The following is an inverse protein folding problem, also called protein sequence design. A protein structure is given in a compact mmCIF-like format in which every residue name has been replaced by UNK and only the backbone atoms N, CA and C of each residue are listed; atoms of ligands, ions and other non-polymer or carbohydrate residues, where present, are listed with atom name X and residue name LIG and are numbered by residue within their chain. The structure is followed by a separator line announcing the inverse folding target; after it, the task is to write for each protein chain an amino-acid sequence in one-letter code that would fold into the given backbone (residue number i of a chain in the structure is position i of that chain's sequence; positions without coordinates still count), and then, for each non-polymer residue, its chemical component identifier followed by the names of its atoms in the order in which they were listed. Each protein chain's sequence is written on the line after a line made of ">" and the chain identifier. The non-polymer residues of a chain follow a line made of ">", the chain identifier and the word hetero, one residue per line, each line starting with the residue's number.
data_IF_280702857586
#
_entry.id   IF_280702857586
#
_cell.length_a   1.000
_cell.length_b   1.000
_cell.length_c   1.000
_cell.angle_alpha   90.00
_cell.angle_beta   90.00
_cell.angle_gamma   90.00
#
_symmetry.space_group_name_H-M   'P 1'
#
loop_
_entity.id
_entity.type
_entity.pdbx_description
1 polymer ?
#
# COMPACT_ATOMS: atom_id res chain seq x y z
N UNK A 1 -3.64 -10.08 24.97
CA UNK A 1 -4.79 -10.93 24.83
C UNK A 1 -5.65 -9.85 24.21
N UNK A 2 -6.45 -8.53 25.14
CA UNK A 2 -7.24 -7.59 25.51
C UNK A 2 -6.70 -6.42 24.28
N UNK A 3 -5.38 -6.11 23.94
CA UNK A 3 -4.99 -5.31 22.63
C UNK A 3 -5.33 -5.99 21.21
N UNK A 4 -5.04 -7.30 21.21
CA UNK A 4 -5.41 -8.18 20.44
C UNK A 4 -6.63 -7.85 20.02
N UNK A 5 -7.86 -8.34 21.22
CA UNK A 5 -9.39 -8.05 21.00
C UNK A 5 -9.84 -6.62 20.63
N UNK A 6 -8.90 -5.61 20.59
CA UNK A 6 -9.32 -3.93 20.10
C UNK A 6 -9.13 -4.18 18.93
N UNK A 7 -7.96 -4.82 18.09
CA UNK A 7 -7.54 -4.83 16.40
C UNK A 7 -8.99 -5.41 15.80
N UNK A 8 -9.34 -7.08 16.54
CA UNK A 8 -10.28 -7.69 16.05
C UNK A 8 -11.76 -6.20 16.28
N UNK A 9 -12.04 -5.84 17.00
CA UNK A 9 -13.02 -4.86 17.34
C UNK A 9 -13.01 -3.66 16.28
N UNK A 10 -12.03 -3.17 16.26
CA UNK A 10 -11.29 -2.44 14.79
C UNK A 10 -11.87 -2.89 13.52
N UNK A 11 -11.71 -4.28 13.55
CA UNK A 11 -11.23 -4.27 11.85
C UNK A 11 -13.27 -4.51 12.00
N UNK A 12 -14.07 -5.72 12.57
CA UNK A 12 -15.67 -5.56 12.85
C UNK A 12 -16.02 -3.96 12.68
N UNK A 13 -15.72 -3.12 13.17
CA UNK A 13 -16.47 -1.80 13.32
C UNK A 13 -15.99 -1.09 12.03
N UNK A 14 -14.83 -1.44 11.33
CA UNK A 14 -14.67 -0.53 9.71
C UNK A 14 -15.21 -1.90 9.02
N UNK A 15 -15.30 -2.73 8.81
CA UNK A 15 -16.44 -3.81 8.04
C UNK A 15 -18.28 -3.21 7.98
N UNK A 16 -18.64 -2.78 8.92
CA UNK A 16 -19.69 -2.31 9.93
C UNK A 16 -20.25 -0.86 8.93
N UNK A 17 -19.44 0.00 9.24
CA UNK A 17 -19.13 1.37 8.66
C UNK A 17 -19.27 0.62 6.84
N UNK A 18 -18.04 0.17 6.29
CA UNK A 18 -18.49 -0.65 4.74
C UNK A 18 -19.79 -0.68 4.72
N UNK A 19 -20.43 -1.37 5.21
CA UNK A 19 -21.72 -1.97 5.07
C UNK A 19 -22.91 -1.15 5.24
N UNK A 20 -22.95 -0.45 6.60
CA UNK A 20 -24.28 0.88 6.41
C UNK A 20 -23.87 1.92 5.94
N UNK A 21 -22.66 2.29 5.80
CA UNK A 21 -22.72 3.90 4.89
C UNK A 21 -21.62 4.04 3.77
N UNK A 22 -21.86 2.23 3.07
CA UNK A 22 -21.43 2.29 1.55
C UNK A 22 -20.55 3.06 1.43
N UNK A 23 -19.17 2.68 2.48
CA UNK A 23 -17.61 3.30 1.84
C UNK A 23 -16.90 2.61 1.33
N UNK A 24 -16.66 2.48 0.55
CA UNK A 24 -15.47 1.81 -0.51
C UNK A 24 -13.87 1.72 -0.32
N UNK A 25 -13.87 2.57 0.85
CA UNK A 25 -12.61 3.21 0.99
C UNK A 25 -12.31 3.83 2.08
N UNK A 26 -10.82 4.09 3.30
CA UNK A 26 -10.85 4.35 4.22
C UNK A 26 -9.12 4.96 4.26
N UNK A 27 -9.04 5.99 4.70
CA UNK A 27 -8.34 6.77 5.02
C UNK A 27 -8.12 6.83 6.52
N UNK A 28 -7.62 5.88 7.41
CA UNK A 28 -7.34 5.62 8.46
C UNK A 28 -6.13 6.60 9.09
N UNK A 29 -6.50 7.18 10.25
CA UNK A 29 -5.34 8.21 10.86
C UNK A 29 -5.21 7.56 12.11
N UNK A 30 -4.00 6.46 11.81
CA UNK A 30 -3.52 5.25 12.46
C UNK A 30 -2.74 5.85 13.93
N UNK A 31 -1.89 7.06 13.18
CA UNK A 31 -1.04 7.88 14.46
C UNK A 31 -1.82 8.75 14.89
N UNK A 32 -1.29 9.42 16.27
CA UNK A 32 -0.84 8.65 17.33
C UNK A 32 -2.05 7.94 17.84
N UNK A 33 -3.26 8.82 17.53
CA UNK A 33 -4.40 8.35 18.68
C UNK A 33 -5.02 6.84 18.63
N UNK A 34 -4.61 5.76 17.84
CA UNK A 34 -4.80 4.66 17.41
C UNK A 34 -4.29 3.85 18.55
N UNK A 35 -2.74 4.19 18.47
CA UNK A 35 -2.00 3.61 19.63
C UNK A 35 -2.50 4.01 21.31
N UNK A 36 -2.32 5.15 21.24
CA UNK A 36 -2.36 6.11 22.76
C UNK A 36 -3.90 6.16 23.05
N UNK A 37 -4.73 6.33 22.28
CA UNK A 37 -6.21 6.32 23.26
C UNK A 37 -6.83 4.87 23.27
N UNK A 38 -7.04 5.01 21.70
CA UNK A 38 -7.72 3.21 21.21
C UNK A 38 -7.16 2.05 21.78
N UNK A 39 -5.48 2.03 21.85
CA UNK A 39 -4.72 1.28 22.22
C UNK A 39 -4.38 -0.15 21.51
N UNK A 40 -4.45 -0.10 20.10
CA UNK A 40 -4.05 -1.03 18.99
C UNK A 40 -3.65 -0.60 18.12
N UNK A 41 -2.54 -1.39 17.24
CA UNK A 41 -2.07 -0.72 15.99
C UNK A 41 -3.17 -1.06 14.56
N UNK A 42 -3.90 -0.30 14.36
CA UNK A 42 -5.15 -0.30 13.00
C UNK A 42 -3.95 -1.11 12.04
N UNK A 43 -3.13 -1.64 11.38
CA UNK A 43 -2.39 -2.35 10.61
C UNK A 43 -3.40 -3.39 10.10
N UNK A 44 -3.28 -4.66 10.81
CA UNK A 44 -3.66 -5.71 10.94
C UNK A 44 -4.58 -5.19 10.70
N UNK A 45 -6.40 -4.70 10.99
CA UNK A 45 -7.36 -4.63 10.70
C UNK A 45 -7.82 -4.11 9.14
N UNK A 46 -6.76 -3.02 8.72
CA UNK A 46 -6.56 -2.42 7.27
C UNK A 46 -6.21 -3.53 6.43
N UNK A 47 -5.20 -4.40 7.04
CA UNK A 47 -4.83 -5.54 6.00
C UNK A 47 -6.17 -6.36 5.66
N UNK A 48 -6.67 -7.06 7.03
CA UNK A 48 -8.12 -7.58 6.65
C UNK A 48 -8.86 -6.79 5.63
N UNK A 49 -9.03 -5.53 5.44
CA UNK A 49 -10.20 -4.54 4.44
C UNK A 49 -9.23 -4.37 3.58
N UNK A 50 -8.04 -4.65 3.14
CA UNK A 50 -7.51 -4.63 1.92
C UNK A 50 -7.74 -6.22 1.35
N UNK A 51 -7.51 -7.09 1.77
CA UNK A 51 -7.69 -8.51 2.05
C UNK A 51 -9.12 -8.82 1.12
N UNK A 52 -9.80 -7.72 1.50
CA UNK A 52 -11.07 -8.04 1.18
C UNK A 52 -11.64 -7.37 0.06
N UNK A 53 -10.27 -6.45 -0.72
CA UNK A 53 -10.62 -5.24 -1.50
C UNK A 53 -11.41 -3.98 -1.53
N UNK A 54 -11.71 -4.26 0.33
CA UNK A 54 -12.05 -2.81 1.08
C UNK A 54 -10.63 -1.92 1.33
N UNK A 55 -10.37 -0.67 0.46
CA UNK A 55 -9.45 0.38 0.40
C UNK A 55 -9.07 0.31 1.80
N UNK A 56 -7.90 0.47 2.89
CA UNK A 56 -7.71 1.05 4.03
C UNK A 56 -6.53 1.33 3.77
N UNK A 57 -6.19 2.61 3.72
CA UNK A 57 -4.50 3.88 3.82
C UNK A 57 -4.16 3.98 5.15
N UNK A 58 -3.59 3.42 5.81
CA UNK A 58 -2.57 4.04 6.46
C UNK A 58 -2.08 5.64 6.82
N UNK A 59 -1.95 6.49 7.82
CA UNK A 59 -1.74 7.67 7.94
C UNK A 59 -2.34 9.09 6.80
N UNK A 60 -4.16 8.56 7.13
CA UNK A 60 -4.91 9.43 6.27
C UNK A 60 -4.35 9.63 5.55
N UNK A 61 -4.26 8.59 4.62
CA UNK A 61 -3.36 9.11 3.01
C UNK A 61 -5.02 8.75 2.00
N UNK A 62 -5.63 9.83 2.22
CA UNK A 62 -7.10 10.31 1.14
C UNK A 62 -6.78 9.14 -0.49
N UNK A 63 -5.51 9.82 -0.78
CA UNK A 63 -5.41 9.72 -2.45
C UNK A 63 -4.70 8.86 -2.38
N UNK A 64 -4.04 7.55 -1.43
CA UNK A 64 -3.68 6.68 -1.58
C UNK A 64 -4.36 5.52 -0.91
N UNK A 65 -5.50 5.61 -0.46
CA UNK A 65 -6.65 5.02 -0.31
C UNK A 65 -7.79 5.11 -1.37
N UNK A 66 -7.93 6.17 -2.22
CA UNK A 66 -8.03 6.17 -3.79
C UNK A 66 -7.80 5.68 -4.56
N UNK A 67 -5.95 5.30 -4.68
CA UNK A 67 -5.23 4.48 -5.59
C UNK A 67 -5.40 3.25 -5.62
N UNK A 68 -5.55 2.92 -4.14
CA UNK A 68 -5.66 1.61 -4.28
C UNK A 68 -7.34 1.09 -4.08
N UNK A 69 -7.97 1.75 -4.43
CA UNK A 69 -9.52 1.83 -4.59
C UNK A 69 -9.62 1.40 -5.82
N UNK A 70 -8.75 2.26 -6.56
CA UNK A 70 -8.98 2.23 -8.28
C UNK A 70 -8.63 1.35 -8.67
N UNK A 71 -6.93 0.70 -8.08
CA UNK A 71 -6.28 -0.42 -8.49
C UNK A 71 -7.44 -1.61 -7.64
N UNK A 72 -7.83 -1.81 -7.22
CA UNK A 72 -8.88 -3.03 -6.99
C UNK A 72 -10.36 -3.00 -8.10
N UNK A 73 -10.41 -1.62 -8.53
CA UNK A 73 -11.37 -2.06 -9.32
C UNK A 73 -11.32 -2.85 -11.06
N UNK A 74 -9.71 -1.98 -11.37
CA UNK A 74 -9.21 -2.74 -12.64
C UNK A 74 -8.92 -3.72 -12.53
N UNK A 75 -8.48 -3.96 -11.45
CA UNK A 75 -7.59 -5.79 -11.52
C UNK A 75 -8.65 -6.51 -10.81
N UNK A 76 -9.50 -6.48 -10.11
CA UNK A 76 -10.31 -7.36 -9.20
C UNK A 76 -9.44 -8.09 -7.92
N UNK A 77 -8.31 -7.42 -7.89
CA UNK A 77 -7.51 -7.78 -6.82
C UNK A 77 -6.68 -6.77 -5.96
N UNK A 78 -6.63 -7.53 -4.58
CA UNK A 78 -6.30 -6.71 -3.50
C UNK A 78 -4.97 -5.37 -4.04
N UNK A 79 -5.37 -4.25 -3.55
CA UNK A 79 -3.76 -3.49 -3.81
C UNK A 79 -3.69 -3.00 -2.31
N UNK A 80 -2.17 -2.83 -2.76
CA UNK A 80 -1.42 -1.96 -1.02
C UNK A 80 -0.73 -0.89 -1.13
N UNK A 81 -0.92 -0.07 0.06
CA UNK A 81 -0.39 1.31 0.15
C UNK A 81 0.88 0.96 0.44
N UNK A 82 2.11 1.47 -0.17
CA UNK A 82 3.45 1.32 0.49
C UNK A 82 4.29 2.22 0.27
N UNK A 83 5.39 2.41 1.44
CA UNK A 83 6.27 3.70 1.35
C UNK A 83 7.53 2.97 0.66
N UNK A 84 7.92 3.95 -0.12
CA UNK A 84 9.46 3.61 -1.07
C UNK A 84 10.55 4.61 0.74
N UNK A 85 10.83 3.28 0.90
CA UNK A 85 11.84 3.30 1.91
C UNK A 85 13.37 3.16 1.67
N UNK A 86 13.68 2.69 0.23
CA UNK A 86 15.12 2.58 0.00
C UNK A 86 15.38 2.55 -0.99
N UNK A 87 16.69 2.86 -1.90
CA UNK A 87 17.17 3.00 -3.81
C UNK A 87 18.18 2.15 -3.55
N UNK A 88 18.30 1.22 -3.88
CA UNK A 88 19.84 0.67 -4.07
C UNK A 88 20.13 0.84 -5.44
N UNK A 89 21.48 1.68 -5.73
CA UNK A 89 21.68 2.22 -7.26
C UNK A 89 22.35 0.77 -7.34
N UNK A 90 23.35 0.05 -6.74
CA UNK A 90 24.50 -1.03 -7.34
C UNK A 90 23.56 -2.61 -7.79
N UNK A 91 22.15 -2.61 -7.02
CA UNK A 91 21.21 -3.94 -7.09
C UNK A 91 20.04 -3.45 -8.36
N UNK A 92 20.19 -2.11 -8.36
CA UNK A 92 18.99 -1.74 -9.15
C UNK A 92 17.77 -1.19 -9.23
N UNK A 93 17.68 -1.41 -7.49
CA UNK A 93 16.53 -2.07 -7.19
C UNK A 93 15.87 -1.32 -5.60
N UNK A 94 14.59 -1.32 -5.58
CA UNK A 94 14.06 0.09 -4.62
C UNK A 94 13.45 -1.07 -3.78
N UNK A 95 13.22 -0.79 -2.35
CA UNK A 95 12.27 -1.22 -1.17
C UNK A 95 11.21 -0.52 -0.55
N UNK A 96 9.94 -1.52 -1.00
CA UNK A 96 8.78 -1.29 -0.69
C UNK A 96 8.45 -1.81 0.67
N UNK A 97 7.93 -1.12 1.36
CA UNK A 97 7.43 -1.35 2.85
C UNK A 97 6.43 -0.52 3.47
N UNK A 98 6.01 -1.32 4.69
CA UNK A 98 4.71 -0.66 5.24
C UNK A 98 4.95 -1.48 6.52
N UNK A 99 4.14 -0.91 7.65
CA UNK A 99 4.76 -1.39 8.84
C UNK A 99 3.07 -2.85 8.89
N UNK A 100 2.45 -2.99 8.23
CA UNK A 100 2.24 -4.64 8.28
C UNK A 100 0.48 -4.67 7.67
N UNK A 101 -0.03 -3.77 6.61
CA UNK A 101 -0.99 -3.45 6.32
C UNK A 101 -1.48 -4.22 4.57
N UNK A 102 -0.71 -5.17 4.53
CA UNK A 102 -0.73 -5.84 3.75
C UNK A 102 -1.64 -7.27 3.82
N UNK A 103 -2.21 -7.44 2.79
CA UNK A 103 -2.91 -8.41 2.47
C UNK A 103 -2.38 -9.58 2.41
N UNK A 104 -2.69 -10.52 3.18
CA UNK A 104 -2.54 -11.83 3.34
C UNK A 104 -2.18 -12.77 1.94
N UNK A 105 -3.28 -12.70 1.03
CA UNK A 105 -2.65 -13.14 -0.86
C UNK A 105 -1.81 -12.47 -0.94
N UNK A 106 -0.87 -11.78 -0.74
CA UNK A 106 0.16 -11.01 -0.88
C UNK A 106 1.65 -11.46 -0.48
N UNK A 107 1.55 -12.30 0.77
CA UNK A 107 2.49 -12.88 1.27
C UNK A 107 3.39 -13.98 0.45
N UNK A 108 4.33 -13.95 0.15
CA UNK A 108 5.29 -15.28 -0.13
C UNK A 108 5.32 -16.30 0.82
N UNK A 109 4.74 -17.50 0.11
CA UNK A 109 4.86 -18.92 0.90
C UNK A 109 5.73 -19.19 1.87
N UNK A 110 4.93 -19.63 2.85
CA UNK A 110 5.28 -19.93 4.18
C UNK A 110 6.09 -18.92 5.04
N UNK A 111 5.74 -17.95 4.99
CA UNK A 111 6.42 -16.63 5.51
C UNK A 111 5.52 -15.49 6.60
N UNK A 112 3.97 -15.77 6.02
CA UNK A 112 3.01 -14.72 6.97
C UNK A 112 3.10 -15.28 8.64
N UNK A 113 3.60 -14.05 8.97
CA UNK A 113 3.00 -13.67 11.12
C UNK A 113 2.85 -12.61 11.30
N UNK A 114 2.46 -13.03 12.23
CA UNK A 114 1.24 -12.26 13.03
C UNK A 114 2.64 -10.81 13.95
N UNK A 115 2.87 -9.85 14.41
CA UNK A 115 3.71 -9.33 15.07
C UNK A 115 2.91 -8.09 15.67
N UNK A 116 4.00 -7.17 16.41
CA UNK A 116 3.36 -6.12 17.29
C UNK A 116 4.12 -5.05 16.32
N UNK A 117 3.76 -3.75 16.25
CA UNK A 117 4.28 -2.33 15.85
C UNK A 117 5.79 -2.43 16.59
N UNK A 118 6.64 -2.35 15.67
CA UNK A 118 8.21 -1.90 16.08
C UNK A 118 8.35 -0.81 17.12
N UNK A 119 7.73 0.26 17.02
CA UNK A 119 8.43 1.45 17.56
C UNK A 119 6.91 1.08 18.75
N UNK A 120 5.84 0.78 18.87
CA UNK A 120 4.68 1.23 19.49
C UNK A 120 4.27 -0.02 20.61
N UNK A 121 4.79 -0.94 20.06
CA UNK A 121 4.77 -2.43 21.11
C UNK A 121 3.21 -2.77 21.29
N UNK A 122 2.35 -2.02 19.82
CA UNK A 122 0.88 -2.92 20.28
C UNK A 122 0.78 -3.57 18.79
N UNK A 123 -0.53 -4.60 19.10
CA UNK A 123 -0.92 -5.97 18.15
C UNK A 123 -1.74 -4.86 17.57
N UNK A 124 -2.22 -5.26 15.94
CA UNK A 124 -1.66 -6.50 15.20
C UNK A 124 -1.04 -5.59 13.71
N UNK A 125 0.10 -6.39 13.43
CA UNK A 125 0.96 -6.37 11.96
C UNK A 125 0.76 -7.73 11.59
N UNK A 126 0.88 -7.67 10.42
CA UNK A 126 0.90 -8.61 9.26
C UNK A 126 2.97 -8.54 8.97
N UNK A 127 3.37 -9.69 8.97
CA UNK A 127 4.82 -9.55 8.83
C UNK A 127 5.12 -10.67 8.16
N UNK A 128 5.86 -10.15 6.79
CA UNK A 128 5.98 -11.06 5.83
C UNK A 128 6.71 -10.54 4.55
N UNK A 129 7.19 -11.48 3.62
CA UNK A 129 8.01 -10.89 2.31
C UNK A 129 7.12 -11.11 1.28
N UNK A 130 6.93 -10.13 0.52
CA UNK A 130 5.50 -9.92 -0.87
C UNK A 130 6.41 -10.88 -1.55
N UNK A 131 5.52 -11.40 -2.41
CA UNK A 131 5.43 -12.82 -3.26
C UNK A 131 6.07 -12.04 -4.42
N UNK A 132 6.89 -12.64 -4.99
CA UNK A 132 7.63 -12.43 -6.55
C UNK A 132 6.74 -12.35 -7.31
N UNK A 133 6.51 -11.06 -7.99
CA UNK A 133 5.50 -11.06 -9.44
C UNK A 133 6.00 -9.63 -10.05
N UNK A 134 5.02 -9.62 -11.33
CA UNK A 134 4.80 -8.26 -11.93
C UNK A 134 3.77 -8.08 -11.48
N UNK A 135 4.42 -6.41 -11.08
CA UNK A 135 2.81 -5.44 -10.29
C UNK A 135 2.91 -4.10 -11.30
N UNK A 136 1.38 -3.87 -11.30
CA UNK A 136 1.43 -1.97 -11.58
C UNK A 136 1.56 -1.24 -10.42
N UNK A 137 2.06 0.13 -10.57
CA UNK A 137 2.34 0.96 -9.39
C UNK A 137 1.34 1.70 -9.55
N UNK A 138 0.74 2.83 -9.06
CA UNK A 138 0.40 3.74 -9.60
C UNK A 138 -0.28 4.72 -8.23
N UNK A 139 -0.39 6.02 -8.43
CA UNK A 139 -0.90 6.83 -7.49
C UNK A 139 -1.28 8.11 -7.92
N UNK A 140 -2.53 8.12 -7.61
CA UNK A 140 -3.44 9.45 -7.83
C UNK A 140 -2.35 10.44 -7.08
N UNK A 141 -1.88 11.79 -7.34
CA UNK A 141 -0.81 12.71 -6.68
C UNK A 141 -1.76 14.31 -7.20
N UNK A 142 -0.76 14.88 -6.01
CA UNK A 142 -1.67 16.15 -6.60
C UNK A 142 -0.67 17.64 -5.87
N UNK A 143 -0.29 18.03 -7.06
CA UNK A 143 0.91 19.34 -6.73
C UNK A 143 -0.17 20.17 -7.05
N UNK A 144 0.98 21.40 -6.92
CA UNK A 144 0.00 22.82 -7.35
C UNK A 144 -1.56 23.24 -7.32
N UNK A 145 -2.20 22.66 -6.51
CA UNK A 145 -3.99 21.97 -6.59
C UNK A 145 -4.28 21.16 -8.10
N UNK A 146 -3.46 20.47 -9.09
CA UNK A 146 -3.55 19.78 -9.61
C UNK A 146 -3.58 18.19 -9.80
N UNK A 147 -4.59 17.09 -9.75
CA UNK A 147 -4.50 16.30 -9.92
C UNK A 147 -3.46 15.52 -11.21
N UNK A 148 -3.14 14.47 -10.72
CA UNK A 148 -2.21 14.11 -11.70
C UNK A 148 -1.96 12.30 -11.52
N UNK A 149 -1.87 11.76 -12.42
CA UNK A 149 -2.06 10.16 -12.11
C UNK A 149 -0.29 9.90 -12.21
N UNK A 150 0.14 9.19 -11.70
CA UNK A 150 1.81 8.41 -11.90
C UNK A 150 1.80 6.39 -11.93
N UNK A 151 1.68 6.34 -12.86
CA UNK A 151 1.89 5.08 -13.19
C UNK A 151 3.44 3.80 -13.95
N UNK A 152 3.54 3.19 -13.28
CA UNK A 152 4.64 2.55 -13.60
C UNK A 152 4.62 0.71 -13.63
N UNK A 153 4.87 0.08 -14.38
CA UNK A 153 5.13 -1.60 -14.39
C UNK A 153 6.43 -1.30 -13.49
N UNK A 154 6.45 -2.78 -12.71
CA UNK A 154 7.35 -2.97 -12.07
C UNK A 154 7.71 -4.68 -11.73
N UNK A 155 8.03 -5.44 -10.58
CA UNK A 155 8.69 -6.77 -10.79
C UNK A 155 9.12 -6.61 -8.76
N UNK A 156 8.08 -7.33 -8.18
CA UNK A 156 8.94 -7.58 -6.54
C UNK A 156 9.73 -9.05 -7.03
N UNK A 157 10.50 -8.74 -6.38
CA UNK A 157 11.66 -9.57 -6.96
C UNK A 157 11.77 -10.52 -5.36
N UNK A 158 12.32 -11.85 -5.70
CA UNK A 158 11.82 -13.00 -4.39
C UNK A 158 13.45 -12.76 -3.55
N UNK A 159 13.34 -12.25 -2.96
CA UNK A 159 14.00 -11.35 -1.63
C UNK A 159 13.28 -11.84 -0.01
N UNK A 160 13.90 -12.17 0.89
CA UNK A 160 13.31 -12.38 2.20
C UNK A 160 12.73 -10.80 2.61
N UNK A 161 12.14 -10.85 3.87
CA UNK A 161 12.00 -9.34 4.30
C UNK A 161 13.01 -8.67 4.87
N UNK A 162 13.16 -7.59 4.32
CA UNK A 162 13.80 -6.33 4.56
C UNK A 162 13.34 -5.44 6.10
N UNK A 163 12.68 -5.22 6.64
CA UNK A 163 12.14 -4.86 7.30
C UNK A 163 11.09 -5.50 8.12
N UNK A 164 10.61 -5.51 9.39
CA UNK A 164 9.87 -5.97 10.62
C UNK A 164 8.56 -5.13 9.43
N UNK A 165 7.67 -6.13 9.10
CA UNK A 165 6.07 -5.36 8.89
C UNK A 165 6.59 -6.08 7.27
N UNK A 166 5.58 -5.73 6.40
CA UNK A 166 5.62 -5.97 5.08
C UNK A 166 6.49 -5.39 4.07
N UNK A 167 7.61 -5.81 3.89
CA UNK A 167 8.55 -5.69 2.43
C UNK A 167 8.70 -6.19 1.36
N UNK A 168 8.93 -5.57 0.17
CA UNK A 168 9.06 -6.76 -1.05
C UNK A 168 10.51 -5.77 -1.82
N UNK A 169 11.30 -5.74 -2.05
CA UNK A 169 12.33 -5.59 -3.03
C UNK A 169 11.75 -5.37 -4.24
N UNK A 170 11.93 -4.03 -5.27
CA UNK A 170 11.14 -4.10 -6.79
C UNK A 170 12.39 -3.80 -7.65
N UNK A 171 12.20 -3.92 -8.59
CA UNK A 171 13.08 -3.64 -9.72
C UNK A 171 11.89 -3.02 -10.87
N UNK A 172 12.01 -1.56 -11.37
CA UNK A 172 11.26 -1.06 -12.19
C UNK A 172 12.29 -0.96 -13.75
N UNK A 173 12.98 -2.15 -13.82
CA UNK A 173 13.66 -2.43 -15.05
C UNK A 173 14.80 -1.44 -15.15
N UNK A 174 14.91 -1.80 -16.31
CA UNK A 174 16.33 -0.65 -16.75
C UNK A 174 16.54 0.75 -15.75
N UNK A 175 17.33 1.33 -14.62
CA UNK A 175 17.75 2.06 -14.28
C UNK A 175 16.75 2.77 -13.04
N UNK A 176 16.09 1.86 -12.19
CA UNK A 176 15.28 1.82 -11.44
C UNK A 176 16.02 3.23 -10.38
N UNK A 177 16.90 3.47 -9.88
CA UNK A 177 17.39 4.15 -8.87
C UNK A 177 17.36 5.43 -9.50
N UNK A 178 17.75 5.47 -11.10
CA UNK A 178 17.41 7.00 -11.75
C UNK A 178 15.87 7.29 -12.34
N UNK A 179 14.81 6.22 -11.98
CA UNK A 179 13.43 6.70 -11.76
C UNK A 179 13.07 7.10 -11.16
N UNK A 180 13.01 6.24 -9.70
CA UNK A 180 12.54 7.02 -8.44
C UNK A 180 13.60 8.29 -8.50
N UNK A 181 14.59 8.55 -8.13
CA UNK A 181 14.77 9.76 -7.86
C UNK A 181 14.43 11.11 -8.82
N UNK A 182 14.06 10.26 -9.86
CA UNK A 182 13.28 11.48 -11.05
C UNK A 182 11.97 11.94 -10.55
N UNK A 183 11.65 10.47 -9.93
CA UNK A 183 9.93 10.65 -8.80
C UNK A 183 10.26 11.57 -7.67
N UNK A 184 10.76 11.68 -6.90
CA UNK A 184 10.96 12.34 -5.82
C UNK A 184 11.15 14.08 -6.15
N UNK A 185 12.18 14.40 -7.01
CA UNK A 185 12.52 15.17 -8.17
C UNK A 185 11.12 16.18 -8.67
N UNK A 186 10.72 14.89 -9.42
CA UNK A 186 9.53 15.71 -9.86
C UNK A 186 8.04 15.93 -8.82
N UNK A 187 8.26 15.72 -7.05
CA UNK A 187 7.45 16.19 -5.90
C UNK A 187 6.51 15.29 -5.55
N UNK A 188 6.42 14.22 -6.14
CA UNK A 188 5.96 12.50 -5.83
C UNK A 188 5.99 12.40 -4.24
N UNK A 189 4.79 12.19 -3.57
CA UNK A 189 5.00 11.56 -2.37
C UNK A 189 5.60 10.30 -1.87
N UNK A 190 6.10 10.13 -0.86
CA UNK A 190 6.78 8.43 -0.76
C UNK A 190 5.78 7.43 -0.77
N UNK A 191 4.67 7.65 -0.54
CA UNK A 191 3.48 6.71 -0.79
C UNK A 191 3.10 6.53 -2.03
N UNK A 192 3.02 5.15 -2.61
CA UNK A 192 2.72 4.43 -3.81
C UNK A 192 2.07 3.74 -3.52
N UNK A 193 0.83 2.99 -4.58
CA UNK A 193 0.04 2.01 -4.28
C UNK A 193 0.34 1.04 -5.39
N UNK A 194 0.37 -0.18 -5.15
CA UNK A 194 0.20 -1.56 -6.09
C UNK A 194 -0.58 -2.34 -5.93
N UNK A 195 -0.09 -3.19 -7.44
CA UNK A 195 -1.46 -4.45 -7.02
C UNK A 195 -0.53 -5.26 -8.17
N UNK A 196 -0.74 -6.62 -8.06
CA UNK A 196 -0.10 -8.13 -8.68
C UNK A 196 -0.60 -8.22 -9.93
N UNK A 197 -0.60 -8.10 -11.40
CA UNK A 197 -0.80 -7.94 -12.43
C UNK A 197 -0.34 -6.72 -13.40
N UNK A 198 -0.94 -6.73 -14.65
CA UNK A 198 -0.89 -5.54 -15.65
C UNK A 198 -2.24 -4.81 -15.95
N UNK A 199 -2.50 -3.98 -15.40
CA UNK A 199 -3.55 -2.85 -15.58
C UNK A 199 -2.83 -1.56 -15.84
N UNK A 200 -2.01 -1.24 -16.36
CA UNK A 200 -1.19 0.14 -16.76
C UNK A 200 -1.88 0.80 -17.88
N UNK A 201 -2.38 -0.13 -18.79
CA UNK A 201 -2.79 0.51 -20.11
C UNK A 201 -4.36 0.98 -19.66
N UNK A 202 -5.19 -0.09 -18.85
CA UNK A 202 -6.04 0.28 -17.86
C UNK A 202 -6.47 1.36 -17.16
N UNK A 203 -5.37 2.19 -16.16
CA UNK A 203 -4.98 3.20 -15.18
C UNK A 203 -4.86 4.46 -16.39
N UNK A 204 -3.82 4.23 -17.86
CA UNK A 204 -3.68 5.34 -18.47
C UNK A 204 -4.84 5.84 -19.19
N UNK A 205 -5.92 4.65 -19.79
CA UNK A 205 -7.09 5.08 -19.93
C UNK A 205 -7.92 5.65 -19.16
N UNK A 206 -8.33 5.37 -17.86
CA UNK A 206 -9.08 5.89 -17.35
C UNK A 206 -8.83 6.91 -17.12
N UNK A 207 -7.11 7.72 -16.72
CA UNK A 207 -6.73 8.94 -17.31
C UNK A 207 -6.86 10.14 -18.08
N UNK A 208 -7.07 9.83 -19.29
CA UNK A 208 -7.37 10.05 -20.64
C UNK A 208 -9.18 10.13 -20.43
N UNK A 209 -10.02 9.48 -19.71
CA UNK A 209 -11.45 9.81 -19.75
C UNK A 209 -11.71 11.06 -18.67
N UNK A 210 -11.07 10.53 -17.71
CA UNK A 210 -11.43 11.95 -16.73
C UNK A 210 -10.22 13.19 -17.13
N UNK A 211 -9.60 13.09 -18.35
CA UNK A 211 -8.72 13.98 -18.66
C UNK A 211 -8.14 14.73 -17.39
N UNK A 212 -7.71 13.68 -16.16
CA UNK A 212 -5.86 13.30 -15.42
C UNK A 212 -4.65 13.48 -16.40
N UNK A 213 -3.90 14.33 -16.54
CA UNK A 213 -2.51 13.97 -16.63
C UNK A 213 -1.97 12.89 -16.44
N UNK A 214 -1.52 12.05 -16.99
CA UNK A 214 -0.84 10.59 -16.37
C UNK A 214 0.35 10.55 -16.99
N UNK A 215 1.03 10.54 -15.92
CA UNK A 215 2.88 9.99 -16.04
C UNK A 215 3.18 8.67 -16.02
N UNK A 216 3.52 8.28 -17.11
CA UNK A 216 4.72 7.01 -16.75
C UNK A 216 6.22 6.79 -16.79
N UNK A 217 6.28 5.96 -16.26
CA UNK A 217 7.93 5.88 -16.20
C UNK A 217 8.41 4.57 -16.07
#
# INVERSE_FOLDING_TARGET
>A
QKELNKSISLFHGLEKLHEKEKIDAFAVRCWPEMFTEYGCASCGPMAMMNEKKISAACEADVLGSLSCNILNQLNNKPALLVDIVDVDERDNTTVFWHCGLAPLSMAEKNSPSATVHSNRRKPLLHNFALKAGKITIFRVSKSENKLKFIVMKGKVLKRKNSFSGTSGVVSLGPNTFKKINNLFLSGLEHHVCFTYGDVFEDVKSLGKQLRIPTYTI
#
